data_IF_946405885019
#
_entry.id   IF_946405885019
#
_cell.length_a   1.000
_cell.length_b   1.000
_cell.length_c   1.000
_cell.angle_alpha   90.00
_cell.angle_beta   90.00
_cell.angle_gamma   90.00
#
_symmetry.space_group_name_H-M   'P 1'
#
loop_
_entity.id
_entity.type
_entity.pdbx_description
1 polymer ?
#
# COMPACT_ATOMS: atom_id res chain seq x y z
N UNK A 1 4.58 -22.33 3.31
CA UNK A 1 4.07 -22.16 2.17
C UNK A 1 5.09 -22.20 0.91
N UNK A 2 5.35 -22.71 0.08
CA UNK A 2 6.45 -22.61 -1.00
C UNK A 2 5.82 -21.12 -1.73
N UNK A 3 6.24 -19.82 -1.50
CA UNK A 3 5.97 -18.77 -2.24
C UNK A 3 6.54 -18.81 -3.95
N UNK A 4 6.26 -19.82 -4.84
CA UNK A 4 6.92 -20.44 -5.88
C UNK A 4 5.96 -20.02 -6.66
N UNK A 5 6.04 -18.72 -7.71
CA UNK A 5 5.29 -18.30 -8.69
C UNK A 5 4.30 -19.72 -9.95
N UNK A 6 3.02 -19.51 -9.79
CA UNK A 6 2.01 -20.23 -10.44
C UNK A 6 2.27 -21.96 -10.14
N UNK A 7 3.15 -21.93 -8.96
CA UNK A 7 3.13 -23.58 -8.27
C UNK A 7 4.12 -23.88 -9.47
N UNK A 8 5.07 -23.20 -10.24
CA UNK A 8 5.92 -24.25 -10.94
C UNK A 8 5.05 -24.24 -12.30
N UNK A 9 3.51 -24.23 -12.40
CA UNK A 9 2.84 -24.91 -13.55
C UNK A 9 2.30 -23.90 -14.31
N UNK A 10 2.50 -23.64 -16.01
CA UNK A 10 2.32 -22.54 -16.68
C UNK A 10 0.94 -23.06 -17.05
N UNK A 11 0.14 -23.92 -16.63
CA UNK A 11 -1.82 -24.22 -17.43
C UNK A 11 -1.80 -22.76 -16.13
N UNK A 12 -1.53 -23.18 -14.68
CA UNK A 12 -1.98 -21.97 -13.51
C UNK A 12 -1.58 -20.80 -13.80
N UNK A 13 -0.52 -20.37 -14.74
CA UNK A 13 -0.25 -18.73 -15.46
C UNK A 13 -1.31 -18.58 -16.35
N UNK A 14 -1.26 -19.29 -17.40
CA UNK A 14 -2.84 -19.40 -18.27
C UNK A 14 -4.21 -19.38 -18.14
N UNK A 15 -4.42 -20.06 -16.57
CA UNK A 15 -5.79 -19.75 -16.72
C UNK A 15 -5.86 -18.35 -15.92
N UNK A 16 -4.99 -18.04 -15.09
CA UNK A 16 -4.68 -16.46 -14.53
C UNK A 16 -5.05 -15.37 -15.31
N UNK A 17 -4.58 -15.71 -16.33
CA UNK A 17 -3.95 -14.22 -17.56
C UNK A 17 -5.72 -14.62 -18.23
N UNK A 18 -6.34 -15.99 -18.22
CA UNK A 18 -7.68 -16.07 -19.37
C UNK A 18 -8.90 -15.30 -17.83
N UNK A 19 -9.05 -15.19 -16.94
CA UNK A 19 -9.55 -15.16 -16.26
C UNK A 19 -9.62 -13.77 -15.97
N UNK A 20 -8.37 -12.58 -15.81
CA UNK A 20 -8.68 -11.51 -15.54
C UNK A 20 -8.76 -10.97 -17.28
N UNK A 21 -8.28 -11.52 -18.19
CA UNK A 21 -8.87 -10.76 -19.89
C UNK A 21 -10.03 -11.08 -20.04
N UNK A 22 -10.81 -11.98 -19.35
CA UNK A 22 -12.31 -12.43 -19.52
C UNK A 22 -13.23 -11.16 -18.77
N UNK A 23 -12.60 -10.79 -17.59
CA UNK A 23 -13.14 -9.55 -16.58
C UNK A 23 -13.14 -8.34 -17.30
N UNK A 24 -11.82 -8.51 -18.16
CA UNK A 24 -11.60 -6.64 -18.81
C UNK A 24 -11.87 -6.35 -20.31
N UNK A 25 -12.41 -7.67 -20.99
CA UNK A 25 -13.20 -8.10 -21.65
C UNK A 25 -14.80 -7.27 -21.91
N UNK A 26 -15.44 -8.33 -20.64
CA UNK A 26 -16.93 -8.06 -20.54
C UNK A 26 -16.82 -6.47 -19.65
N UNK A 27 -16.06 -5.74 -19.17
CA UNK A 27 -16.43 -4.55 -18.36
C UNK A 27 -16.38 -4.66 -16.97
N UNK A 28 -16.14 -5.92 -16.76
CA UNK A 28 -16.59 -6.49 -15.05
C UNK A 28 -15.80 -5.74 -13.81
N UNK A 29 -14.31 -5.91 -14.96
CA UNK A 29 -13.15 -5.97 -13.83
C UNK A 29 -13.37 -4.23 -13.10
N UNK A 30 -13.33 -4.02 -12.23
CA UNK A 30 -12.69 -3.11 -10.79
C UNK A 30 -12.16 -2.75 -9.77
N UNK A 31 -11.75 -1.93 -9.72
CA UNK A 31 -10.99 -1.20 -8.40
C UNK A 31 -11.45 -2.37 -7.12
N UNK A 32 -12.67 -1.91 -6.96
CA UNK A 32 -13.39 -2.32 -5.47
C UNK A 32 -15.27 -2.40 -5.74
N UNK A 33 -15.55 -3.53 -5.51
CA UNK A 33 -15.28 -4.18 -4.53
C UNK A 33 -14.56 -5.31 -4.96
N UNK A 34 -14.13 -6.61 -4.12
CA UNK A 34 -13.21 -7.71 -4.75
C UNK A 34 -14.01 -8.37 -5.43
N UNK A 35 -15.22 -8.75 -5.18
CA UNK A 35 -16.42 -10.11 -5.39
C UNK A 35 -17.50 -9.79 -5.20
N UNK A 36 -18.26 -8.60 -5.86
CA UNK A 36 -20.00 -8.90 -6.01
C UNK A 36 -20.74 -8.10 -7.37
N UNK A 37 -21.93 -8.82 -7.69
CA UNK A 37 -22.65 -8.96 -9.06
C UNK A 37 -22.02 -9.12 -9.89
N UNK A 38 -20.86 -10.00 -10.14
CA UNK A 38 -20.35 -10.29 -11.31
C UNK A 38 -19.51 -9.62 -11.82
N UNK A 39 -18.98 -8.22 -10.81
CA UNK A 39 -17.82 -7.37 -10.56
C UNK A 39 -17.16 -7.82 -9.74
N UNK A 40 -15.75 -7.58 -10.27
CA UNK A 40 -14.46 -8.19 -9.75
C UNK A 40 -13.43 -7.49 -9.61
N UNK A 41 -12.72 -7.19 -8.63
CA UNK A 41 -10.57 -6.58 -8.39
C UNK A 41 -10.25 -7.56 -8.63
N UNK A 42 -8.90 -7.40 -8.61
CA UNK A 42 -7.80 -8.20 -9.34
C UNK A 42 -7.76 -9.66 -8.42
N UNK A 43 -8.23 -9.71 -7.36
CA UNK A 43 -8.45 -11.38 -6.09
C UNK A 43 -9.67 -11.49 -6.83
N UNK A 44 -11.07 -10.79 -6.50
CA UNK A 44 -11.77 -11.46 -7.24
C UNK A 44 -11.84 -12.01 -8.54
N UNK A 45 -11.49 -11.25 -9.56
CA UNK A 45 -11.45 -12.13 -11.15
C UNK A 45 -10.43 -13.02 -11.16
N UNK A 46 -9.70 -13.51 -10.16
CA UNK A 46 -8.25 -14.52 -10.13
C UNK A 46 -9.23 -16.01 -9.54
N UNK A 47 -9.98 -15.63 -8.25
CA UNK A 47 -10.40 -16.68 -7.06
C UNK A 47 -11.96 -16.88 -7.20
N UNK A 48 -12.86 -15.74 -7.43
CA UNK A 48 -14.29 -15.55 -7.58
C UNK A 48 -14.54 -15.35 -6.23
N UNK A 49 -13.82 -14.75 -5.26
CA UNK A 49 -13.96 -14.72 -4.05
C UNK A 49 -13.36 -13.44 -3.61
N UNK A 50 -13.53 -12.88 -2.44
CA UNK A 50 -12.41 -11.88 -1.27
C UNK A 50 -11.87 -12.84 -0.63
N UNK A 51 -10.78 -13.46 -1.37
CA UNK A 51 -10.05 -14.27 -0.54
C UNK A 51 -8.61 -14.32 -0.92
N UNK A 52 -7.78 -13.19 -0.15
CA UNK A 52 -6.88 -13.73 -0.60
C UNK A 52 -5.79 -14.29 0.40
N UNK A 53 -5.93 -15.18 0.71
CA UNK A 53 -5.05 -16.43 1.22
C UNK A 53 -5.59 -17.29 -0.31
N UNK A 54 -6.86 -17.79 -0.39
CA UNK A 54 -6.90 -18.36 -1.68
C UNK A 54 -6.04 -18.02 -2.65
N UNK A 55 -6.12 -16.63 -3.43
CA UNK A 55 -5.15 -16.16 -4.12
C UNK A 55 -3.65 -16.20 -3.59
N UNK A 56 -2.86 -16.37 -2.81
CA UNK A 56 -1.88 -16.23 -2.21
C UNK A 56 -1.65 -17.92 -2.54
N UNK A 57 -2.42 -18.98 -2.28
CA UNK A 57 -2.28 -20.78 -2.10
C UNK A 57 -2.21 -21.14 -3.45
N UNK A 58 -3.27 -20.39 -4.32
CA UNK A 58 -3.48 -20.39 -5.63
C UNK A 58 -2.44 -20.56 -7.00
N UNK A 59 -2.12 -18.87 -6.57
CA UNK A 59 -0.57 -18.22 -7.27
C UNK A 59 0.55 -18.63 -7.08
N UNK A 60 0.89 -19.03 -5.70
CA UNK A 60 2.09 -19.31 -5.24
C UNK A 60 2.47 -17.82 -4.82
N UNK A 61 1.83 -16.37 -4.82
CA UNK A 61 2.63 -15.29 -4.18
C UNK A 61 2.40 -15.49 -2.34
N UNK A 62 3.28 -14.45 -2.27
CA UNK A 62 3.39 -14.16 -0.91
C UNK A 62 2.24 -13.62 -0.20
N UNK A 63 2.19 -14.16 0.69
CA UNK A 63 0.54 -13.94 1.75
C UNK A 63 0.98 -12.57 2.07
N UNK A 64 1.92 -11.96 2.23
CA UNK A 64 2.05 -10.17 2.58
C UNK A 64 1.89 -9.54 1.22
N UNK A 65 2.33 -9.79 0.15
CA UNK A 65 1.99 -9.15 -0.96
C UNK A 65 0.10 -9.05 -1.35
N UNK A 66 -0.11 -10.59 -1.20
CA UNK A 66 -1.75 -10.84 -1.09
C UNK A 66 -2.43 -9.83 -0.72
N UNK A 67 -2.06 -9.38 0.63
CA UNK A 67 -2.74 -8.93 1.99
C UNK A 67 -2.69 -7.18 1.32
N UNK A 68 -1.71 -6.65 0.29
CA UNK A 68 -1.52 -5.32 0.38
C UNK A 68 -1.86 -5.05 -1.30
N UNK A 69 -2.49 -6.08 -2.34
CA UNK A 69 -2.27 -5.79 -3.54
C UNK A 69 -3.56 -4.69 -3.54
N UNK A 70 -4.78 -5.01 -3.40
CA UNK A 70 -5.97 -4.17 -3.31
C UNK A 70 -5.79 -2.40 -2.86
N UNK A 71 -4.97 -2.44 -1.83
CA UNK A 71 -4.28 -1.09 -1.65
C UNK A 71 -3.02 -0.43 -3.12
N UNK A 72 -2.76 -1.26 -3.30
CA UNK A 72 -1.90 -1.15 -4.52
C UNK A 72 -2.84 -1.03 -5.68
N UNK A 73 -3.27 -1.58 -6.14
CA UNK A 73 -4.41 -1.15 -7.39
C UNK A 73 -5.62 -0.20 -7.35
N UNK A 74 -5.72 -0.09 -5.91
CA UNK A 74 -6.64 1.33 -5.75
C UNK A 74 -5.95 2.46 -5.97
N UNK A 75 -4.65 2.54 -5.45
CA UNK A 75 -3.68 3.35 -6.29
C UNK A 75 -3.69 4.39 -7.24
N UNK A 76 -4.22 3.70 -8.12
CA UNK A 76 -4.00 3.73 -10.28
C UNK A 76 -4.96 4.55 -10.23
N UNK A 77 -6.22 4.79 -9.07
CA UNK A 77 -7.46 5.42 -9.22
C UNK A 77 -8.87 5.37 -10.33
N UNK A 78 -8.05 4.90 -11.24
CA UNK A 78 -9.02 4.73 -12.78
C UNK A 78 -8.52 2.91 -13.40
N UNK A 79 -9.69 2.69 -13.98
CA UNK A 79 -9.91 1.02 -14.29
C UNK A 79 -8.54 0.85 -15.12
N UNK A 80 -8.52 1.36 -16.35
CA UNK A 80 -7.12 1.17 -17.39
C UNK A 80 -5.99 1.18 -16.69
N UNK A 81 -5.46 2.01 -15.89
CA UNK A 81 -4.13 1.66 -15.68
C UNK A 81 -4.21 0.27 -14.42
N UNK A 82 -5.04 0.55 -13.38
CA UNK A 82 -5.51 -0.55 -12.47
C UNK A 82 -5.00 -2.27 -13.67
N UNK A 83 -6.28 -1.90 -14.88
CA UNK A 83 -5.57 -3.36 -15.75
C UNK A 83 -4.31 -3.52 -16.12
N UNK A 84 -3.74 -2.49 -16.93
CA UNK A 84 -2.58 -2.06 -17.44
C UNK A 84 -1.34 -2.96 -16.17
N UNK A 85 -1.44 -2.75 -14.68
CA UNK A 85 -0.74 -2.93 -14.10
C UNK A 85 -0.66 -4.63 -13.54
N UNK A 86 -2.31 -4.89 -13.50
CA UNK A 86 -2.09 -6.05 -12.74
C UNK A 86 -2.31 -7.27 -14.29
N UNK A 87 -2.47 -6.63 -15.33
CA UNK A 87 -1.87 -7.85 -16.67
C UNK A 87 -0.61 -7.50 -16.89
N UNK A 88 0.49 -6.53 -16.60
CA UNK A 88 2.03 -6.58 -16.08
C UNK A 88 2.57 -7.67 -15.05
N UNK A 89 1.74 -7.48 -13.99
CA UNK A 89 2.21 -8.23 -12.90
C UNK A 89 2.00 -9.98 -13.19
N UNK A 90 0.62 -10.12 -13.72
CA UNK A 90 0.78 -11.71 -14.34
C UNK A 90 1.71 -12.17 -15.43
N UNK A 91 1.78 -10.97 -16.02
CA UNK A 91 2.48 -11.70 -17.56
C UNK A 91 4.25 -11.49 -17.47
N UNK A 92 4.28 -10.66 -16.44
CA UNK A 92 6.00 -11.05 -16.23
C UNK A 92 6.16 -11.74 -15.37
N UNK A 93 4.96 -12.05 -14.19
CA UNK A 93 5.91 -13.00 -13.18
C UNK A 93 6.68 -14.26 -14.22
N UNK A 94 7.53 -14.86 -13.67
CA UNK A 94 7.95 -16.04 -14.46
C UNK A 94 7.22 -17.46 -13.59
N UNK A 95 6.84 -18.12 -14.85
CA UNK A 95 6.32 -19.62 -14.31
C UNK A 95 7.79 -20.26 -13.24
N UNK A 96 7.54 -20.87 -11.99
CA UNK A 96 8.08 -21.40 -10.88
C UNK A 96 9.63 -20.34 -10.43
N UNK A 97 9.20 -19.28 -10.43
CA UNK A 97 10.24 -17.93 -9.68
C UNK A 97 10.17 -18.53 -8.05
N UNK A 98 10.83 -18.12 -7.78
CA UNK A 98 10.66 -18.23 -5.92
C UNK A 98 10.84 -16.69 -5.57
N UNK A 99 9.63 -16.57 -5.18
CA UNK A 99 9.31 -14.84 -4.61
C UNK A 99 9.37 -14.54 -3.25
N UNK A 100 9.81 -15.86 -2.55
CA UNK A 100 10.15 -15.58 -1.43
C UNK A 100 10.61 -13.95 -0.62
N UNK A 101 12.27 -13.91 -1.35
CA UNK A 101 12.25 -12.88 -1.47
C UNK A 101 11.92 -11.46 -1.58
N UNK A 102 11.09 -11.49 -2.45
CA UNK A 102 10.57 -10.11 -3.29
C UNK A 102 10.03 -9.33 -2.13
N UNK A 103 9.08 -9.98 -1.02
CA UNK A 103 8.55 -8.76 -0.67
C UNK A 103 9.54 -8.36 0.82
N UNK A 104 10.66 -8.76 1.81
CA UNK A 104 11.86 -8.60 2.18
C UNK A 104 12.73 -7.26 1.71
N UNK A 105 12.82 -7.42 -0.32
CA UNK A 105 13.14 -6.83 -0.90
C UNK A 105 12.37 -5.50 -0.95
N UNK A 106 11.32 -5.08 -0.94
CA UNK A 106 10.74 -4.36 -1.29
C UNK A 106 10.59 -3.38 0.30
N UNK A 107 10.62 -4.10 1.20
CA UNK A 107 10.44 -3.61 2.66
C UNK A 107 11.71 -2.46 2.99
N UNK A 108 13.02 -3.28 2.56
CA UNK A 108 14.33 -2.69 2.53
C UNK A 108 14.40 -1.48 1.48
N UNK A 109 13.72 -1.64 0.25
CA UNK A 109 13.46 0.05 -0.91
C UNK A 109 12.65 0.90 0.11
N UNK A 110 11.70 0.19 0.57
CA UNK A 110 10.87 1.30 1.26
C UNK A 110 11.56 2.21 2.42
N UNK A 111 12.21 1.00 3.29
CA UNK A 111 13.30 2.17 4.49
C UNK A 111 14.48 2.57 3.79
N UNK A 112 15.02 2.74 2.87
CA UNK A 112 16.07 2.96 1.98
C UNK A 112 15.49 4.47 1.49
N UNK A 113 13.86 4.48 1.26
CA UNK A 113 13.69 5.79 0.56
C UNK A 113 14.25 7.24 1.21
N UNK A 114 14.69 8.18 0.35
CA UNK A 114 15.14 9.29 0.64
C UNK A 114 14.77 10.35 2.04
N UNK A 115 13.46 10.13 1.66
CA UNK A 115 12.41 10.96 2.84
C UNK A 115 12.90 10.54 4.04
N UNK A 116 12.53 8.44 4.29
CA UNK A 116 12.56 7.93 5.30
C UNK A 116 14.09 8.23 6.12
N UNK A 117 14.77 7.98 4.88
CA UNK A 117 15.85 8.49 5.66
C UNK A 117 16.33 9.70 6.17
N UNK A 118 15.81 10.76 5.17
CA UNK A 118 16.35 12.56 6.15
C UNK A 118 15.51 12.62 7.68
N UNK A 119 14.43 12.01 7.54
CA UNK A 119 13.16 12.16 8.37
C UNK A 119 13.44 10.97 9.37
N UNK A 120 14.24 10.10 9.43
CA UNK A 120 14.79 9.20 10.63
C UNK A 120 15.60 9.66 11.31
N UNK A 121 16.66 10.23 10.49
CA UNK A 121 18.21 10.93 10.69
C UNK A 121 18.12 12.14 11.23
N UNK A 122 17.30 12.94 11.91
CA UNK A 122 16.60 13.31 12.75
C UNK A 122 16.73 13.29 14.40
N UNK A 123 16.74 11.88 14.58
CA UNK A 123 16.54 11.13 15.45
C UNK A 123 17.66 10.25 15.87
N UNK A 124 18.71 10.42 16.34
CA UNK A 124 19.74 8.98 16.35
C UNK A 124 19.03 7.48 16.54
N UNK A 125 18.54 7.50 17.70
CA UNK A 125 18.09 6.46 18.07
C UNK A 125 17.03 5.46 17.17
N UNK A 126 16.32 6.30 15.96
CA UNK A 126 15.25 5.96 15.36
C UNK A 126 15.86 5.75 13.95
N UNK A 127 17.09 6.55 13.72
CA UNK A 127 18.06 6.06 12.45
C UNK A 127 18.65 4.73 13.11
N UNK A 128 19.00 4.63 14.12
CA UNK A 128 19.25 3.04 14.63
C UNK A 128 18.43 2.61 14.53
N UNK A 129 17.11 2.37 14.78
CA UNK A 129 16.27 1.70 14.87
C UNK A 129 15.95 1.20 13.35
N UNK A 130 15.89 1.74 12.36
CA UNK A 130 15.82 1.83 10.83
C UNK A 130 16.69 1.25 10.27
N UNK A 131 18.07 1.31 10.62
CA UNK A 131 19.08 0.50 9.73
C UNK A 131 19.31 -1.09 10.53
N UNK A 132 18.83 -1.00 11.92
CA UNK A 132 18.39 -2.56 12.50
C UNK A 132 17.44 -3.13 11.67
N UNK A 133 16.27 -2.89 11.69
CA UNK A 133 15.24 -3.12 10.94
C UNK A 133 15.81 -3.69 9.49
N UNK A 134 15.98 -2.60 8.56
CA UNK A 134 17.01 -3.01 7.29
C UNK A 134 18.00 -3.71 7.34
N UNK A 135 18.66 -4.00 8.27
CA UNK A 135 19.47 -5.26 8.27
C UNK A 135 19.04 -6.43 8.21
N UNK A 136 17.77 -6.75 9.17
CA UNK A 136 17.42 -7.93 9.39
C UNK A 136 16.40 -8.20 7.98
N UNK A 137 15.91 -7.44 6.61
CA UNK A 137 15.53 -7.71 6.05
C UNK A 137 16.85 -7.97 4.73
N UNK A 138 17.91 -7.42 4.87
CA UNK A 138 19.09 -7.57 3.93
C UNK A 138 19.43 -9.30 4.30
N UNK A 139 19.35 -9.56 5.94
CA UNK A 139 20.09 -11.05 6.08
C UNK A 139 18.82 -11.99 5.38
N UNK A 140 17.19 -11.33 5.67
CA UNK A 140 16.64 -12.64 4.54
C UNK A 140 17.03 -12.46 3.54
N UNK A 141 17.24 -11.39 2.64
CA UNK A 141 17.34 -11.25 1.35
C UNK A 141 18.77 -12.58 1.00
N UNK A 142 19.81 -12.32 1.89
CA UNK A 142 20.82 -13.04 1.78
C UNK A 142 20.59 -14.82 1.99
N UNK A 143 19.61 -14.83 2.48
CA UNK A 143 19.43 -16.38 2.27
C UNK A 143 19.19 -16.63 3.87
N UNK A 144 19.49 -15.53 4.83
CA UNK A 144 19.71 -15.96 6.53
C UNK A 144 18.09 -15.87 6.98
N UNK A 145 17.50 -16.80 7.93
CA UNK A 145 16.57 -16.61 8.96
C UNK A 145 16.77 -16.25 10.41
N UNK A 146 16.68 -14.90 10.52
CA UNK A 146 16.44 -14.08 11.57
C UNK A 146 15.42 -14.87 12.49
N UNK A 147 15.87 -14.81 13.72
CA UNK A 147 14.41 -15.73 14.64
C UNK A 147 13.82 -14.24 15.32
N UNK A 148 12.89 -15.18 15.94
CA UNK A 148 11.43 -14.34 16.36
C UNK A 148 12.07 -13.47 17.51
N UNK A 149 13.48 -13.52 17.98
CA UNK A 149 13.80 -12.51 19.16
C UNK A 149 14.38 -11.51 18.63
N UNK A 150 15.28 -11.45 17.37
CA UNK A 150 15.58 -10.43 16.83
C UNK A 150 14.77 -9.76 16.36
N UNK A 151 13.63 -10.19 15.02
CA UNK A 151 12.39 -9.08 15.13
C UNK A 151 11.73 -8.47 16.19
N UNK A 152 11.44 -8.96 16.96
CA UNK A 152 10.52 -8.44 18.40
C UNK A 152 11.46 -7.78 19.23
N UNK A 153 12.63 -7.86 19.41
CA UNK A 153 13.63 -6.58 19.68
C UNK A 153 13.38 -5.22 19.03
N UNK A 154 14.17 -6.07 17.57
CA UNK A 154 14.32 -4.77 17.05
C UNK A 154 12.72 -3.59 16.82
N UNK A 155 11.70 -4.01 17.01
CA UNK A 155 10.88 -3.79 16.71
C UNK A 155 10.23 -3.04 18.26
N UNK A 156 10.08 -3.75 19.07
CA UNK A 156 10.04 -3.51 20.53
C UNK A 156 10.84 -1.54 20.38
N UNK A 157 12.01 -1.85 19.88
CA UNK A 157 13.16 -0.77 20.11
C UNK A 157 12.76 0.48 19.48
N UNK A 158 11.99 -0.03 18.32
CA UNK A 158 11.56 1.00 17.03
C UNK A 158 10.25 1.79 18.27
N UNK A 159 9.06 0.84 18.22
CA UNK A 159 8.04 1.57 19.14
C UNK A 159 8.55 2.47 20.57
N UNK A 160 9.62 1.98 21.10
CA UNK A 160 9.80 2.78 22.21
C UNK A 160 10.57 4.19 22.21
N UNK A 161 11.41 3.68 20.51
CA UNK A 161 11.96 5.53 20.16
C UNK A 161 10.91 6.70 19.79
N UNK A 162 9.95 5.57 18.94
CA UNK A 162 9.10 6.62 18.58
C UNK A 162 8.03 6.95 18.81
N UNK A 163 7.67 6.89 20.33
CA UNK A 163 6.95 6.94 21.36
C UNK A 163 7.25 8.37 22.17
N UNK A 164 8.60 8.29 21.53
CA UNK A 164 9.40 9.45 22.51
C UNK A 164 9.27 10.69 21.16
N UNK A 165 9.31 10.44 20.52
CA UNK A 165 8.91 11.43 19.29
C UNK A 165 7.74 12.36 19.68
N UNK A 166 7.71 13.37 20.39
CA UNK A 166 6.68 13.97 20.48
C UNK A 166 6.82 15.77 19.52
N UNK A 167 7.66 16.36 19.13
CA UNK A 167 7.98 17.02 18.92
C UNK A 167 8.46 17.51 17.69
N UNK A 168 8.05 16.57 16.85
CA UNK A 168 8.44 15.86 15.06
C UNK A 168 7.21 15.16 14.66
N UNK A 169 6.23 15.70 14.18
CA UNK A 169 5.21 15.18 13.61
C UNK A 169 5.50 13.59 12.02
N UNK A 170 6.46 14.47 11.56
CA UNK A 170 6.73 13.44 10.50
C UNK A 170 7.74 12.44 10.85
N UNK A 171 8.46 13.17 11.84
CA UNK A 171 9.66 11.80 12.07
C UNK A 171 9.38 11.17 12.97
N UNK A 172 8.28 11.08 13.68
CA UNK A 172 7.48 10.09 14.38
C UNK A 172 6.44 9.39 12.92
N UNK A 173 5.83 9.67 12.12
CA UNK A 173 5.02 9.26 11.17
C UNK A 173 6.66 8.16 10.39
N UNK A 174 7.32 8.58 10.04
CA UNK A 174 8.50 7.81 9.97
C UNK A 174 8.95 6.67 10.79
N UNK A 175 9.05 7.20 11.95
CA UNK A 175 8.99 6.17 12.96
C UNK A 175 8.20 4.55 13.02
N UNK A 176 6.19 5.00 12.67
CA UNK A 176 5.74 4.14 12.43
C UNK A 176 5.75 3.28 11.00
N UNK A 177 6.44 3.70 10.38
CA UNK A 177 6.89 2.98 9.11
C UNK A 177 7.91 1.99 9.39
N UNK A 178 8.94 2.50 10.04
CA UNK A 178 10.06 1.25 10.25
C UNK A 178 9.06 0.47 11.51
N UNK A 179 8.61 0.45 12.41
CA UNK A 179 7.89 -0.44 13.29
C UNK A 179 7.00 -1.26 12.51
N UNK A 180 5.75 -0.92 11.66
CA UNK A 180 5.51 -1.59 10.82
C UNK A 180 6.26 -2.52 9.78
N UNK A 181 7.26 -2.29 9.09
CA UNK A 181 8.24 -3.01 8.85
C UNK A 181 8.86 -3.91 9.89
N UNK A 182 8.97 -3.85 11.13
CA UNK A 182 9.74 -4.67 12.03
C UNK A 182 9.12 -5.54 12.05
N UNK A 183 8.55 -6.77 11.06
CA UNK A 183 8.35 -8.08 11.12
C UNK A 183 8.47 -8.82 10.29
N UNK A 184 8.68 -10.15 10.47
CA UNK A 184 9.23 -10.97 9.09
C UNK A 184 8.71 -10.55 8.29
N UNK A 185 9.23 -11.13 7.21
CA UNK A 185 8.14 -10.85 5.83
C UNK A 185 7.13 -11.88 5.22
N UNK A 186 7.08 -12.98 6.11
CA UNK A 186 6.05 -14.26 5.93
C UNK A 186 4.86 -13.54 6.81
N UNK A 187 5.07 -12.79 7.50
CA UNK A 187 3.85 -11.81 8.32
C UNK A 187 2.66 -11.60 7.25
N UNK A 188 1.61 -11.70 7.34
CA UNK A 188 0.81 -11.72 6.18
C UNK A 188 0.40 -10.10 6.32
N UNK A 189 0.09 -9.24 7.86
CA UNK A 189 -0.21 -7.85 7.46
C UNK A 189 1.09 -6.74 7.28
N UNK A 190 2.41 -6.88 7.05
CA UNK A 190 3.58 -6.64 7.34
C UNK A 190 3.93 -5.70 6.01
N UNK A 191 3.09 -6.06 5.16
CA UNK A 191 3.40 -4.79 3.71
C UNK A 191 2.39 -4.15 3.87
N UNK A 192 1.43 -4.58 3.84
CA UNK A 192 0.04 -3.22 4.16
C UNK A 192 -0.25 -2.48 5.30
N UNK A 193 0.77 -2.98 6.61
CA UNK A 193 1.01 -1.98 7.38
C UNK A 193 2.04 -0.74 7.23
N UNK A 194 3.14 -1.45 6.37
CA UNK A 194 4.44 -0.71 6.49
C UNK A 194 3.48 0.21 5.18
N UNK A 195 3.15 0.21 4.14
CA UNK A 195 2.49 0.83 2.67
C UNK A 195 1.36 1.80 3.49
N UNK A 196 0.58 1.62 4.27
CA UNK A 196 -0.66 2.19 5.11
C UNK A 196 0.27 3.22 5.86
N UNK A 197 1.49 2.98 6.33
CA UNK A 197 2.28 3.83 7.18
C UNK A 197 3.11 4.97 6.10
N UNK A 198 3.55 4.97 5.19
CA UNK A 198 3.60 5.06 4.21
C UNK A 198 2.82 6.67 3.60
N UNK A 199 1.85 5.85 3.30
CA UNK A 199 0.43 6.95 3.21
C UNK A 199 0.28 8.17 4.31
N UNK A 200 -0.08 7.04 5.38
CA UNK A 200 -0.22 8.55 6.44
C UNK A 200 0.64 9.20 6.38
N UNK A 201 1.99 9.36 6.18
CA UNK A 201 3.53 9.94 6.03
C UNK A 201 2.69 10.64 4.80
N UNK A 202 2.58 10.42 3.55
CA UNK A 202 1.96 11.18 2.23
C UNK A 202 1.15 12.40 2.23
N UNK A 203 -0.11 11.64 3.55
CA UNK A 203 -1.08 12.52 3.57
C UNK A 203 -0.50 14.07 4.53
N UNK A 204 0.09 13.40 5.37
CA UNK A 204 0.49 14.47 6.30
C UNK A 204 1.54 15.52 5.76
N UNK A 205 1.96 15.10 4.70
CA UNK A 205 3.39 16.07 4.19
C UNK A 205 2.25 17.09 3.31
N UNK A 206 1.62 16.17 2.20
CA UNK A 206 0.78 17.11 1.34
C UNK A 206 -0.32 18.14 1.73
N UNK A 207 -0.54 17.42 3.52
CA UNK A 207 -1.36 18.76 4.33
C UNK A 207 -0.82 19.70 4.44
N UNK A 208 0.72 19.64 5.01
CA UNK A 208 1.63 20.70 5.57
C UNK A 208 1.81 21.48 4.21
N UNK A 209 2.18 20.95 2.74
CA UNK A 209 2.39 21.77 1.70
C UNK A 209 1.78 22.34 1.42
N UNK A 210 0.20 22.22 1.53
CA UNK A 210 -1.10 23.56 1.02
C UNK A 210 -1.41 23.97 2.76
N UNK A 211 -0.99 24.27 3.77
CA UNK A 211 -1.06 24.64 4.60
C UNK A 211 -2.52 24.36 5.28
N UNK A 212 -2.89 23.03 4.80
CA UNK A 212 -4.14 22.63 5.23
C UNK A 212 -4.37 22.10 6.73
N UNK A 213 -5.19 22.40 7.73
CA UNK A 213 -5.12 22.23 9.43
C UNK A 213 -6.05 21.31 9.85
N UNK A 214 -6.09 20.94 10.95
CA UNK A 214 -7.34 20.58 11.67
C UNK A 214 -8.43 21.07 12.10
N UNK A 215 -8.05 22.84 11.91
CA UNK A 215 -9.05 23.63 12.26
C UNK A 215 -9.72 24.08 11.01
N UNK A 216 -8.96 23.64 9.84
CA UNK A 216 -9.79 24.16 8.46
C UNK A 216 -10.49 23.28 8.15
N UNK A 217 -10.45 21.74 8.39
CA UNK A 217 -11.50 20.53 8.05
C UNK A 217 -12.22 20.44 9.34
N UNK A 218 -12.14 21.20 10.68
CA UNK A 218 -13.48 21.12 11.82
C UNK A 218 -14.24 22.58 11.02
N UNK A 219 -13.93 23.63 10.46
CA UNK A 219 -14.64 24.60 9.50
C UNK A 219 -15.17 23.93 8.61
N UNK A 220 -14.66 23.34 8.01
CA UNK A 220 -15.80 22.73 6.89
C UNK A 220 -16.60 22.13 7.48
N UNK A 221 -16.81 21.23 8.34
CA UNK A 221 -17.35 20.40 8.85
C UNK A 221 -18.37 20.89 9.74
N UNK A 222 -18.08 21.95 10.49
CA UNK A 222 -19.45 23.24 11.40
C UNK A 222 -20.19 23.54 10.33
N UNK A 223 -19.49 24.19 9.00
CA UNK A 223 -20.71 24.94 7.98
C UNK A 223 -21.30 24.11 7.36
N UNK A 224 -21.09 22.71 7.45
CA UNK A 224 -21.93 21.99 6.56
C UNK A 224 -23.01 21.61 7.92
N UNK A 225 -22.47 20.55 8.73
CA UNK A 225 -23.71 20.69 9.79
C UNK A 225 -24.87 21.73 10.40
N UNK A 226 -24.07 23.13 10.07
CA UNK A 226 -24.93 24.15 10.52
C UNK A 226 -26.38 23.91 9.27
N UNK A 227 -25.30 24.11 7.60
CA UNK A 227 -26.72 24.65 6.70
C UNK A 227 -27.55 22.92 6.71
N UNK A 228 -27.09 21.98 7.30
CA UNK A 228 -27.84 20.76 7.74
C UNK A 228 -29.10 21.08 8.69
N UNK A 229 -29.13 21.67 9.42
CA UNK A 229 -30.00 22.25 10.77
C UNK A 229 -30.49 23.15 9.68
N UNK A 230 -30.15 24.39 9.53
CA UNK A 230 -30.78 25.41 8.63
C UNK A 230 -31.46 25.54 7.43
N UNK A 231 -31.50 23.75 6.82
CA UNK A 231 -31.69 23.40 5.43
C UNK A 231 -31.23 24.47 4.25
N UNK A 232 -29.97 24.55 4.08
CA UNK A 232 -29.43 25.66 3.08
C UNK A 232 -28.72 24.59 2.61
N UNK A 233 -28.57 25.37 0.99
CA UNK A 233 -28.72 24.63 -0.49
C UNK A 233 -29.39 22.90 -0.39
N UNK A 234 -30.77 22.63 -0.05
CA UNK A 234 -30.96 21.36 0.71
C UNK A 234 -31.32 20.51 -1.17
N UNK A 235 -31.39 21.26 -1.89
CA UNK A 235 -31.47 20.95 -3.35
C UNK A 235 -29.86 20.36 -4.28
N UNK A 236 -28.76 20.46 -3.40
CA UNK A 236 -27.61 20.30 -3.94
C UNK A 236 -26.88 18.56 -2.52
N UNK A 237 -26.30 17.81 -3.53
CA UNK A 237 -26.10 16.77 -2.34
C UNK A 237 -24.25 16.46 -2.69
N UNK A 238 -23.91 15.89 -1.76
CA UNK A 238 -22.65 15.31 -1.74
C UNK A 238 -21.26 16.58 -1.53
N UNK A 239 -20.65 16.80 -2.65
CA UNK A 239 -19.22 17.29 -2.60
C UNK A 239 -19.64 18.88 -3.38
N UNK A 240 -20.69 18.58 -4.15
CA UNK A 240 -21.37 19.95 -4.96
C UNK A 240 -22.16 20.85 -3.71
N UNK A 241 -22.35 20.19 -2.97
CA UNK A 241 -23.35 21.30 -1.52
C UNK A 241 -21.87 21.68 -1.06
N UNK A 242 -21.12 21.06 -0.70
CA UNK A 242 -20.35 21.35 0.38
C UNK A 242 -19.18 22.73 -0.55
N UNK A 243 -18.96 22.48 -1.05
CA UNK A 243 -18.27 23.29 -2.23
C UNK A 243 -19.54 24.71 -2.51
N UNK A 244 -20.51 24.75 -2.65
CA UNK A 244 -22.01 26.04 -3.24
C UNK A 244 -21.60 26.49 -1.63
N UNK A 245 -21.66 25.76 -0.25
CA UNK A 245 -21.66 26.22 0.86
C UNK A 245 -20.09 27.25 1.21
N UNK A 246 -19.35 26.44 1.09
CA UNK A 246 -17.90 27.08 1.38
C UNK A 246 -17.86 28.16 0.73
N UNK A 247 -18.49 28.22 -1.07
CA UNK A 247 -17.88 29.18 -1.32
C UNK A 247 -18.99 30.84 -1.25
N UNK A 248 -20.03 30.24 -0.24
CA UNK A 248 -20.86 31.21 0.17
C UNK A 248 -20.53 31.70 1.84
N UNK A 249 -20.10 31.11 2.27
CA UNK A 249 -19.44 31.37 3.72
C UNK A 249 -18.16 31.31 4.07
N UNK A 250 -17.33 31.13 3.28
CA UNK A 250 -16.17 31.23 3.14
C UNK A 250 -15.35 30.85 2.19
N UNK A 251 -15.01 31.83 1.17
CA UNK A 251 -14.68 31.64 0.22
C UNK A 251 -13.04 31.66 0.03
N UNK A 252 -12.57 31.44 1.14
CA UNK A 252 -10.94 31.24 1.42
C UNK A 252 -10.91 29.96 1.56
N UNK A 253 -11.36 29.29 1.99
CA UNK A 253 -11.55 28.10 3.20
C UNK A 253 -11.85 27.60 1.68
N UNK A 254 -12.73 27.54 1.12
CA UNK A 254 -13.43 26.61 -0.82
C UNK A 254 -12.24 26.83 -0.96
N UNK A 255 -11.67 27.91 -1.98
CA UNK A 255 -10.06 27.96 -2.10
C UNK A 255 -9.24 26.75 -1.80
N UNK A 256 -8.36 26.68 -0.62
CA UNK A 256 -7.56 25.62 0.14
C UNK A 256 -8.97 24.33 0.30
N UNK A 257 -9.88 23.94 0.14
CA UNK A 257 -10.71 22.96 0.34
C UNK A 257 -10.57 22.12 -1.19
N UNK A 258 -10.24 23.10 -2.45
CA UNK A 258 -10.36 22.63 -3.75
C UNK A 258 -9.16 22.41 -3.63
N UNK A 259 -7.88 23.30 -3.61
CA UNK A 259 -6.91 22.51 -3.59
C UNK A 259 -6.26 21.30 -3.12
N UNK A 260 -7.24 21.30 -1.80
CA UNK A 260 -7.03 20.56 -0.98
C UNK A 260 -7.61 18.60 -1.86
N UNK A 261 -8.72 18.74 -2.12
CA UNK A 261 -9.30 17.61 -3.37
C UNK A 261 -8.01 17.33 -4.53
N UNK A 262 -7.60 18.42 -5.04
CA UNK A 262 -7.01 18.23 -6.41
C UNK A 262 -5.33 17.48 -5.43
N UNK A 263 -5.21 17.98 -4.53
CA UNK A 263 -3.94 17.06 -3.82
C UNK A 263 -4.22 15.79 -3.78
N UNK A 264 -5.28 15.40 -2.97
CA UNK A 264 -5.70 13.78 -2.32
C UNK A 264 -5.35 13.06 -3.89
N UNK A 265 -6.49 14.07 -5.06
CA UNK A 265 -6.18 13.12 -6.56
C UNK A 265 -5.07 12.95 -6.99
N UNK A 266 -4.14 13.32 -5.85
CA UNK A 266 -2.26 13.04 -6.93
C UNK A 266 -1.77 12.05 -5.96
N UNK A 267 -2.35 12.05 -4.30
CA UNK A 267 -2.04 11.22 -3.90
C UNK A 267 -2.10 9.84 -4.49
N UNK A 268 -0.80 8.60 -3.86
CA UNK A 268 -0.82 6.95 -4.25
C UNK A 268 0.44 7.12 -4.52
N UNK A 269 1.17 7.92 -5.20
CA UNK A 269 2.35 7.31 -6.27
C UNK A 269 3.29 6.82 -5.43
N UNK A 270 3.61 6.28 -3.97
CA UNK A 270 4.14 5.92 -2.90
C UNK A 270 3.92 3.99 -3.64
N UNK A 271 2.49 3.98 -3.61
CA UNK A 271 1.81 2.56 -4.21
C UNK A 271 2.01 2.29 -4.95
N UNK A 272 1.68 3.06 -6.12
CA UNK A 272 1.96 2.70 -7.93
C UNK A 272 3.39 2.30 -7.69
N UNK A 273 4.17 3.63 -7.48
CA UNK A 273 5.97 3.06 -7.39
C UNK A 273 5.90 1.85 -6.96
N UNK A 274 5.63 1.12 -5.43
CA UNK A 274 6.00 -0.46 -4.91
C UNK A 274 5.27 -0.94 -6.05
N UNK A 275 3.99 -0.99 -6.48
CA UNK A 275 3.71 -1.88 -7.19
C UNK A 275 4.30 -2.38 -8.47
N UNK A 276 5.25 -1.29 -9.27
CA UNK A 276 5.99 -1.79 -9.79
C UNK A 276 7.14 -1.91 -9.95
N UNK A 277 7.69 -1.68 -8.67
CA UNK A 277 8.40 -2.12 -7.81
C UNK A 277 8.69 -3.59 -7.71
N UNK A 278 7.71 -4.09 -7.31
CA UNK A 278 7.10 -5.17 -7.14
C UNK A 278 7.20 -5.90 -8.52
N UNK A 279 6.93 -5.57 -9.07
CA UNK A 279 6.77 -6.37 -10.93
C UNK A 279 8.48 -6.60 -11.39
N UNK A 280 9.33 -5.68 -10.69
CA UNK A 280 10.44 -5.27 -11.51
C UNK A 280 11.37 -6.55 -10.52
N UNK A 281 10.83 -6.43 -9.22
CA UNK A 281 11.49 -7.84 -8.32
C UNK A 281 11.21 -8.98 -8.92
N UNK A 282 10.35 -9.22 -9.27
CA UNK A 282 9.05 -10.49 -9.50
C UNK A 282 9.73 -10.89 -10.74
N UNK A 283 10.26 -9.96 -11.68
CA UNK A 283 10.39 -10.44 -13.29
C UNK A 283 12.12 -11.07 -12.85
N UNK A 284 12.62 -10.62 -11.75
CA UNK A 284 14.27 -10.93 -11.63
C UNK A 284 14.90 -12.11 -10.93
N UNK A 285 13.38 -12.48 -10.23
CA UNK A 285 13.24 -13.42 -8.96
C UNK A 285 13.81 -15.20 -9.76
N UNK A 286 14.78 -15.52 -8.63
CA UNK A 286 15.42 -16.82 -9.51
C UNK A 286 14.33 -17.87 -9.62
N UNK A 287 14.78 -19.09 -10.56
CA UNK A 287 13.79 -19.57 -10.37
C UNK A 287 14.17 -20.86 -8.91
N UNK A 288 12.84 -21.42 -8.90
CA UNK A 288 12.64 -22.14 -7.66
C UNK A 288 13.85 -23.62 -8.09
N UNK A 289 14.71 -23.63 -6.70
CA UNK A 289 16.06 -24.77 -6.87
C UNK A 289 15.56 -25.73 -6.99
N UNK A 290 15.60 -26.53 -7.99
CA UNK A 290 14.72 -27.71 -8.63
C UNK A 290 15.31 -28.97 -7.17
N UNK A 291 14.56 -29.36 -6.75
CA UNK A 291 14.71 -30.75 -5.35
C UNK A 291 15.50 -31.29 -6.13
N UNK A 292 16.51 -31.76 -5.07
CA UNK A 292 17.35 -32.98 -5.36
C UNK A 292 16.67 -33.74 -5.19
N UNK A 293 16.55 -34.68 -6.45
CA UNK A 293 15.79 -36.25 -6.17
C UNK A 293 16.79 -36.60 -5.44
N UNK A 294 16.49 -36.98 -3.60
CA UNK A 294 16.81 -37.77 -3.04
C UNK A 294 16.33 -38.77 -2.82
#
# INVERSE_FOLDING_TARGET
MTDIAFLGDAAIKTQALARLRSHIEAGTFVIFPAWEDGKANVIGALVEADDKQAFAQQYGYPIAFATALEMIVNAFKVVPAAEDFVGALLERTPVGADLSRVVPQVLAYLLERPDIVALTARHAEMERCRRSVLALHQRVIAGEEPDRKEWKSARLAAVATSDTITDDAHARLAGLIVEAAAWPATMRSVLHDTLGACGRLEIQLMMDAIGWTDADESRVFKIREQAEVDGRMADLEGLDRVLALLDHDDPELARGFRERLDQFSKLGETYQTVGWKFVELIEQAPPAASPERL
#
